data_IF_447951471036
#
_entry.id   IF_447951471036
#
_cell.length_a   1.000
_cell.length_b   1.000
_cell.length_c   1.000
_cell.angle_alpha   90.00
_cell.angle_beta   90.00
_cell.angle_gamma   90.00
#
_symmetry.space_group_name_H-M   'P 1'
#
loop_
_entity.id
_entity.type
_entity.pdbx_description
1 polymer ?
#
# COMPACT_ATOMS: atom_id res chain seq x y z
N UNK A 1 48.53 -16.37 -31.89
CA UNK A 1 47.94 -15.49 -30.57
C UNK A 1 46.80 -14.71 -31.27
N UNK A 2 46.19 -15.69 -31.36
CA UNK A 2 44.89 -14.97 -32.56
C UNK A 2 43.38 -14.79 -31.51
N UNK A 3 43.40 -15.95 -29.99
CA UNK A 3 42.47 -16.06 -29.45
C UNK A 3 42.23 -15.16 -28.69
N UNK A 4 43.34 -13.71 -28.00
CA UNK A 4 42.98 -13.14 -27.10
C UNK A 4 42.33 -11.80 -26.92
N UNK A 5 41.87 -11.48 -28.38
CA UNK A 5 41.51 -10.27 -29.04
C UNK A 5 39.76 -10.84 -28.43
N UNK A 6 39.46 -12.00 -28.83
CA UNK A 6 38.25 -12.10 -28.49
C UNK A 6 37.36 -12.36 -27.14
N UNK A 7 38.80 -12.55 -26.18
CA UNK A 7 38.49 -12.83 -24.95
C UNK A 7 37.72 -11.62 -24.08
N UNK A 8 38.67 -10.50 -24.97
CA UNK A 8 38.40 -9.30 -23.67
C UNK A 8 37.47 -8.50 -24.72
N UNK A 9 36.58 -8.55 -25.61
CA UNK A 9 35.59 -8.21 -26.22
C UNK A 9 34.40 -9.07 -25.37
N UNK A 10 34.11 -10.20 -25.20
CA UNK A 10 33.54 -10.86 -24.44
C UNK A 10 33.34 -10.61 -22.53
N UNK A 11 34.23 -10.04 -22.24
CA UNK A 11 34.52 -9.48 -21.06
C UNK A 11 33.43 -8.04 -20.61
N UNK A 12 33.85 -6.99 -21.67
CA UNK A 12 33.32 -5.89 -21.60
C UNK A 12 31.45 -5.81 -21.60
N UNK A 13 30.97 -6.69 -22.44
CA UNK A 13 29.27 -6.17 -22.53
C UNK A 13 28.73 -7.01 -21.81
N UNK A 14 28.66 -7.44 -20.37
CA UNK A 14 28.32 -7.91 -19.32
C UNK A 14 29.02 -7.14 -18.20
N UNK A 15 28.50 -5.51 -17.75
CA UNK A 15 28.54 -4.84 -16.82
C UNK A 15 26.99 -3.76 -17.18
N UNK A 16 26.49 -4.63 -16.37
CA UNK A 16 25.41 -3.89 -16.03
C UNK A 16 25.52 -3.02 -15.20
N UNK A 17 25.33 -1.69 -14.88
CA UNK A 17 25.75 -0.98 -14.10
C UNK A 17 24.59 0.14 -14.10
N UNK A 18 22.70 -0.26 -14.50
CA UNK A 18 21.89 0.29 -13.42
C UNK A 18 22.48 0.56 -12.07
N UNK A 19 22.66 1.62 -11.75
CA UNK A 19 23.14 2.40 -10.70
C UNK A 19 21.73 3.41 -10.46
N UNK A 20 21.06 2.60 -10.04
CA UNK A 20 19.63 3.06 -9.49
C UNK A 20 20.27 3.85 -8.23
N UNK A 21 20.31 4.95 -8.50
CA UNK A 21 20.86 6.29 -7.56
C UNK A 21 19.35 5.95 -7.31
N UNK A 22 19.90 5.77 -5.43
CA UNK A 22 18.78 5.97 -4.29
C UNK A 22 18.35 7.25 -3.95
N UNK A 23 18.37 8.24 -5.18
CA UNK A 23 17.80 9.37 -4.71
C UNK A 23 15.96 9.04 -4.40
N UNK A 24 16.20 9.33 -3.30
CA UNK A 24 14.67 9.51 -2.33
C UNK A 24 13.88 11.03 -2.98
N UNK A 25 13.80 10.16 -4.47
CA UNK A 25 12.23 11.08 -4.83
C UNK A 25 11.50 10.22 -4.46
N UNK A 26 10.63 11.00 -3.50
CA UNK A 26 9.06 11.34 -3.15
C UNK A 26 8.67 9.80 -3.61
N UNK A 27 8.69 9.02 -2.54
CA UNK A 27 7.17 7.89 -2.39
C UNK A 27 5.62 8.47 -2.84
N UNK A 28 5.33 8.16 -4.08
CA UNK A 28 4.13 8.38 -4.16
C UNK A 28 3.31 7.15 -4.75
N UNK A 29 2.42 6.22 -5.06
CA UNK A 29 1.76 5.93 -3.43
C UNK A 29 1.68 4.73 -3.40
N UNK A 30 2.29 4.45 -1.98
CA UNK A 30 2.89 2.69 -1.40
C UNK A 30 1.35 2.40 -1.31
N UNK A 31 -0.03 3.09 -1.38
CA UNK A 31 -1.32 3.02 -0.77
C UNK A 31 -1.75 2.02 -2.01
N UNK A 32 -1.62 2.07 -3.24
CA UNK A 32 -2.35 1.43 -3.79
C UNK A 32 -1.10 -0.08 -4.40
N UNK A 33 -0.15 -0.21 -4.18
CA UNK A 33 0.89 -1.24 -4.17
C UNK A 33 -0.22 -2.25 -2.42
N UNK A 34 0.05 -1.42 -1.58
CA UNK A 34 -0.34 -2.15 -0.22
C UNK A 34 -1.85 -2.66 -0.16
N UNK A 35 -2.52 -1.68 -0.68
CA UNK A 35 -3.70 -2.11 -1.35
C UNK A 35 -4.33 -3.68 -2.15
N UNK A 36 -3.68 -4.04 -2.77
CA UNK A 36 -3.21 -5.02 -3.36
C UNK A 36 -2.76 -6.22 -2.83
N UNK A 37 -1.44 -6.04 -2.13
CA UNK A 37 -1.09 -6.86 -1.06
C UNK A 37 -1.89 -7.45 0.25
N UNK A 38 -2.82 -6.40 0.93
CA UNK A 38 -4.20 -6.68 2.09
C UNK A 38 -4.52 -7.75 1.30
N UNK A 39 -5.36 -7.44 0.16
CA UNK A 39 -6.18 -8.04 -0.71
C UNK A 39 -5.75 -9.20 -0.89
N UNK A 40 -4.62 -10.06 -1.10
CA UNK A 40 -4.03 -11.08 -1.05
C UNK A 40 -4.11 -11.58 -0.28
N UNK A 41 -3.46 -10.79 0.93
CA UNK A 41 -3.09 -11.53 2.35
C UNK A 41 -4.41 -11.71 2.80
N UNK A 42 -5.72 -10.98 2.92
CA UNK A 42 -6.70 -11.31 3.29
C UNK A 42 -7.70 -12.64 2.30
N UNK A 43 -7.27 -12.86 1.00
CA UNK A 43 -8.15 -13.66 -0.10
C UNK A 43 -7.41 -15.07 0.37
N UNK A 44 -5.82 -15.43 0.43
CA UNK A 44 -5.42 -16.09 1.20
C UNK A 44 -5.84 -16.93 2.53
N UNK A 45 -5.91 -15.85 3.61
CA UNK A 45 -6.41 -15.94 4.93
C UNK A 45 -7.71 -16.64 5.24
N UNK A 46 -8.83 -15.96 4.31
CA UNK A 46 -10.80 -15.76 4.51
C UNK A 46 -10.62 -17.29 3.50
N UNK A 47 -9.87 -17.27 2.46
CA UNK A 47 -10.17 -18.26 1.34
C UNK A 47 -11.22 -17.67 0.66
N UNK A 48 -11.21 -16.77 0.22
CA UNK A 48 -11.98 -15.87 -0.60
C UNK A 48 -12.27 -16.15 -1.87
N UNK A 49 -13.70 -16.98 -2.86
CA UNK A 49 -13.39 -17.02 -4.17
C UNK A 49 -13.24 -16.01 -4.86
N UNK A 50 -13.45 -16.03 -6.17
CA UNK A 50 -13.04 -15.03 -7.14
C UNK A 50 -13.90 -13.96 -7.33
N UNK A 51 -15.28 -14.27 -7.22
CA UNK A 51 -15.98 -12.78 -6.72
C UNK A 51 -15.93 -12.37 -6.01
N UNK A 52 -15.58 -13.28 -4.31
CA UNK A 52 -15.34 -12.43 -2.73
C UNK A 52 -14.20 -11.39 -3.25
N UNK A 53 -12.63 -11.94 -3.64
CA UNK A 53 -11.49 -11.35 -4.27
C UNK A 53 -11.88 -9.99 -5.38
N UNK A 54 -13.00 -9.63 -6.08
CA UNK A 54 -13.24 -8.78 -6.80
C UNK A 54 -13.71 -7.73 -6.40
N UNK A 55 -14.76 -8.34 -5.42
CA UNK A 55 -14.81 -7.08 -4.23
C UNK A 55 -14.03 -6.56 -3.70
N UNK A 56 -12.92 -7.15 -2.72
CA UNK A 56 -11.98 -6.47 -1.76
C UNK A 56 -11.19 -6.03 -3.00
N UNK A 57 -11.29 -6.44 -4.05
CA UNK A 57 -10.01 -5.23 -4.81
C UNK A 57 -10.99 -3.86 -5.12
N UNK A 58 -11.67 -4.00 -5.76
CA UNK A 58 -12.77 -2.56 -5.71
C UNK A 58 -12.52 -1.84 -4.16
N UNK A 59 -13.09 -2.57 -3.21
CA UNK A 59 -13.29 -2.06 -1.83
C UNK A 59 -11.58 -1.24 -1.41
N UNK A 60 -10.86 -2.16 -1.80
CA UNK A 60 -9.48 -1.70 -1.10
C UNK A 60 -8.95 -0.74 -2.09
N UNK A 61 -9.28 -0.35 -3.34
CA UNK A 61 -8.59 0.15 -4.56
C UNK A 61 -9.32 1.70 -4.27
N UNK A 62 -10.82 1.56 -3.84
CA UNK A 62 -11.61 2.80 -3.90
C UNK A 62 -11.08 3.68 -2.63
N UNK A 63 -10.95 2.61 -0.97
CA UNK A 63 -10.10 3.59 -0.07
C UNK A 63 -9.25 3.74 -0.64
N UNK A 64 -7.94 3.14 -1.41
CA UNK A 64 -7.18 3.63 -1.28
C UNK A 64 -6.73 4.91 -1.74
N UNK A 65 -7.46 5.20 -3.15
CA UNK A 65 -7.74 6.53 -3.85
C UNK A 65 -8.60 7.69 -2.90
N UNK A 66 -9.34 6.88 -2.36
CA UNK A 66 -10.24 8.47 -1.64
C UNK A 66 -9.02 8.71 -0.82
N UNK A 67 -8.45 8.08 0.33
CA UNK A 67 -7.42 8.31 1.48
C UNK A 67 -6.24 9.22 0.90
N UNK A 68 -5.77 8.90 -0.55
CA UNK A 68 -4.80 9.29 -1.17
C UNK A 68 -5.46 11.20 -1.75
N UNK A 69 -6.73 11.25 -1.67
CA UNK A 69 -7.46 12.38 -2.28
C UNK A 69 -7.24 12.98 -1.07
N UNK A 70 -7.99 12.82 0.30
CA UNK A 70 -7.57 13.40 0.90
C UNK A 70 -6.32 13.95 1.99
N UNK A 71 -5.13 12.72 1.99
CA UNK A 71 -4.38 13.32 2.31
C UNK A 71 -3.37 14.09 1.53
N UNK A 72 -3.74 14.32 -0.04
CA UNK A 72 -3.23 15.70 -1.35
C UNK A 72 -4.29 16.73 -0.78
N UNK A 73 -5.16 16.78 -0.30
CA UNK A 73 -6.28 18.07 0.36
C UNK A 73 -5.70 18.39 1.85
N UNK A 74 -5.36 17.86 2.51
CA UNK A 74 -5.30 18.09 3.90
C UNK A 74 -3.90 18.89 3.62
N UNK A 75 -2.55 18.14 2.80
CA UNK A 75 -1.30 19.28 2.46
C UNK A 75 -1.28 20.08 1.47
N UNK A 76 -2.55 20.18 1.22
CA UNK A 76 -2.16 21.79 0.32
C UNK A 76 -2.49 23.39 1.19
N UNK A 77 -2.91 23.16 2.48
CA UNK A 77 -2.24 24.43 3.15
C UNK A 77 -1.06 25.10 2.44
N UNK A 78 -1.52 25.95 1.80
CA UNK A 78 -0.39 26.98 1.16
C UNK A 78 0.22 27.77 2.24
N UNK A 79 0.37 27.82 3.35
CA UNK A 79 0.64 29.21 4.21
C UNK A 79 1.97 28.96 5.05
N UNK A 80 3.03 27.59 4.54
CA UNK A 80 4.43 27.48 5.12
C UNK A 80 4.99 27.08 3.84
N UNK A 81 5.48 28.05 3.22
CA UNK A 81 7.17 27.62 2.26
C UNK A 81 8.15 27.44 3.18
N UNK A 82 8.47 26.37 3.94
CA UNK A 82 9.18 26.01 5.01
C UNK A 82 9.36 24.82 4.78
N UNK A 83 10.68 23.66 4.45
CA UNK A 83 10.25 22.56 4.87
C UNK A 83 11.10 21.73 5.90
N UNK A 84 9.60 22.20 6.72
CA UNK A 84 9.58 21.53 8.67
C UNK A 84 8.57 19.87 8.13
N UNK A 85 9.14 18.80 8.82
CA UNK A 85 8.09 17.61 9.21
C UNK A 85 7.37 17.28 10.04
N UNK A 86 6.89 18.96 10.49
CA UNK A 86 6.09 18.96 11.20
C UNK A 86 4.42 18.86 10.61
N UNK A 87 4.10 18.07 10.44
CA UNK A 87 2.66 18.04 10.04
C UNK A 87 2.01 18.29 11.61
N UNK A 88 1.09 19.56 11.20
CA UNK A 88 0.86 19.95 12.14
C UNK A 88 -0.84 19.32 12.57
N UNK A 89 -0.69 18.85 13.63
CA UNK A 89 -1.77 18.09 14.38
C UNK A 89 -2.91 18.56 14.08
N UNK A 90 -3.62 19.85 13.38
CA UNK A 90 -5.14 19.50 13.46
C UNK A 90 -5.19 18.63 11.45
N UNK A 91 -4.11 18.79 10.48
CA UNK A 91 -4.19 17.71 9.62
C UNK A 91 -4.37 16.63 9.66
N UNK A 92 -3.64 16.15 11.22
CA UNK A 92 -3.77 14.67 11.30
C UNK A 92 -4.78 14.13 11.74
N UNK A 93 -5.76 15.17 12.29
CA UNK A 93 -7.12 15.33 13.10
C UNK A 93 -7.96 14.62 11.55
N UNK A 94 -7.84 15.54 10.39
CA UNK A 94 -8.86 15.21 9.70
C UNK A 94 -8.98 14.36 9.09
N UNK A 95 -7.25 13.90 8.28
CA UNK A 95 -7.15 12.58 8.15
C UNK A 95 -7.30 11.22 9.00
N UNK A 96 -7.21 11.28 9.66
CA UNK A 96 -8.10 10.28 10.50
C UNK A 96 -9.50 10.17 10.69
N UNK A 97 -10.35 11.37 10.66
CA UNK A 97 -11.63 11.20 10.02
C UNK A 97 -11.98 10.72 8.86
N UNK A 98 -11.49 11.07 8.03
CA UNK A 98 -11.25 10.87 6.66
C UNK A 98 -11.08 8.84 6.73
N UNK A 99 -9.67 8.67 7.25
CA UNK A 99 -9.29 7.39 7.32
C UNK A 99 -10.78 6.30 7.75
N UNK A 100 -11.10 6.93 8.76
CA UNK A 100 -12.53 6.04 9.58
C UNK A 100 -13.47 5.89 9.26
N UNK A 101 -14.12 7.16 8.19
CA UNK A 101 -15.31 7.26 7.15
C UNK A 101 -14.29 5.89 6.03
N UNK A 102 -13.74 6.15 5.26
CA UNK A 102 -13.26 5.56 4.45
C UNK A 102 -13.13 3.80 4.73
N UNK A 103 -13.17 3.38 6.11
CA UNK A 103 -12.52 2.18 6.42
C UNK A 103 -14.04 1.88 6.40
N UNK A 104 -14.66 2.55 7.61
CA UNK A 104 -16.24 2.05 7.74
C UNK A 104 -17.06 1.72 6.48
N UNK A 105 -16.76 2.38 5.15
CA UNK A 105 -16.88 2.30 3.46
C UNK A 105 -16.85 0.90 3.51
N UNK A 106 -15.39 0.73 3.57
CA UNK A 106 -14.68 -0.30 2.65
C UNK A 106 -15.29 -1.55 3.14
N UNK A 107 -15.17 -2.00 5.07
CA UNK A 107 -14.94 -3.18 5.66
C UNK A 107 -16.87 -3.52 5.79
N UNK A 108 -18.14 -2.34 5.58
CA UNK A 108 -19.48 -2.84 4.90
C UNK A 108 -19.29 -3.28 3.71
N UNK A 109 -18.67 -2.85 2.95
CA UNK A 109 -18.60 -3.96 1.62
C UNK A 109 -17.81 -4.71 1.54
N UNK A 110 -16.79 -5.29 2.07
CA UNK A 110 -16.32 -6.45 1.95
C UNK A 110 -16.73 -7.24 3.49
N UNK A 111 -18.00 -7.10 4.14
CA UNK A 111 -18.43 -7.99 5.21
C UNK A 111 -20.06 -8.38 4.52
N UNK A 112 -20.62 -7.71 3.74
CA UNK A 112 -21.77 -8.02 2.70
C UNK A 112 -21.38 -8.97 2.13
N UNK A 113 -20.27 -9.28 1.88
CA UNK A 113 -20.01 -10.90 0.60
C UNK A 113 -19.55 -11.54 1.47
N UNK A 114 -19.50 -12.27 2.97
CA UNK A 114 -18.76 -12.87 3.37
C UNK A 114 -19.63 -13.61 4.76
N UNK A 115 -19.50 -14.90 4.96
CA UNK A 115 -20.28 -15.68 5.94
C UNK A 115 -19.68 -15.33 7.30
N UNK A 116 -20.62 -15.08 8.32
CA UNK A 116 -20.76 -15.05 9.84
C UNK A 116 -19.33 -15.59 10.16
N UNK A 117 -18.84 -16.34 9.88
CA UNK A 117 -17.68 -17.48 10.88
C UNK A 117 -16.28 -16.47 9.78
N UNK A 118 -16.40 -16.42 8.78
CA UNK A 118 -15.20 -15.30 8.13
C UNK A 118 -15.34 -13.36 8.68
N UNK A 119 -16.21 -13.39 8.79
CA UNK A 119 -16.52 -11.33 9.35
C UNK A 119 -15.57 -12.11 10.98
N UNK A 120 -16.17 -12.53 11.51
CA UNK A 120 -15.37 -12.50 12.98
C UNK A 120 -13.92 -12.65 12.64
N UNK A 121 -13.25 -13.86 11.71
CA UNK A 121 -11.78 -14.25 11.11
C UNK A 121 -11.29 -12.69 10.31
N UNK A 122 -12.09 -11.88 9.87
CA UNK A 122 -12.09 -10.74 8.63
C UNK A 122 -11.55 -9.49 9.93
N UNK A 123 -11.86 -9.72 10.89
CA UNK A 123 -12.29 -8.43 11.80
C UNK A 123 -10.79 -8.61 12.57
N UNK A 124 -10.53 -9.41 12.91
CA UNK A 124 -9.02 -10.12 13.33
C UNK A 124 -7.59 -10.17 12.39
N UNK A 125 -8.25 -9.87 11.04
CA UNK A 125 -7.18 -9.94 10.36
C UNK A 125 -7.12 -8.43 9.87
N UNK A 126 -7.96 -7.53 10.33
CA UNK A 126 -7.54 -6.47 10.07
C UNK A 126 -6.77 -5.51 10.79
N UNK A 127 -6.30 -6.34 11.92
CA UNK A 127 -5.41 -5.84 13.12
C UNK A 127 -4.10 -5.86 12.62
N UNK A 128 -3.62 -6.72 11.62
CA UNK A 128 -2.59 -6.95 11.08
C UNK A 128 -2.12 -5.62 10.09
N UNK A 129 -3.27 -5.26 9.42
CA UNK A 129 -3.32 -4.23 8.40
C UNK A 129 -3.08 -2.68 8.79
N UNK A 130 -2.07 -1.77 8.86
CA UNK A 130 -1.94 -0.71 8.76
C UNK A 130 -3.00 -0.07 8.41
N UNK A 131 -3.81 0.71 9.01
CA UNK A 131 -4.83 1.84 8.28
C UNK A 131 -4.35 3.11 7.43
N UNK A 132 -3.43 3.46 7.72
CA UNK A 132 -3.10 4.41 6.75
C UNK A 132 -1.91 4.28 5.58
N UNK A 133 -1.42 2.60 5.59
CA UNK A 133 -0.58 2.31 4.70
C UNK A 133 -1.04 1.75 3.79
N UNK A 134 -2.18 0.81 4.83
CA UNK A 134 -2.45 -0.75 3.97
C UNK A 134 -1.20 -2.12 4.34
N UNK A 135 -0.01 -1.27 4.76
CA UNK A 135 0.90 -2.19 5.02
C UNK A 135 0.64 -3.68 5.82
N UNK A 136 0.69 -4.59 5.25
CA UNK A 136 0.74 -5.83 6.35
C UNK A 136 1.82 -5.93 6.90
N UNK A 137 1.75 -6.37 8.55
CA UNK A 137 2.20 -6.47 9.67
C UNK A 137 2.42 -7.70 10.01
N UNK A 138 3.36 -8.97 9.32
CA UNK A 138 3.60 -9.90 9.67
C UNK A 138 3.77 -9.88 11.11
N UNK A 139 2.40 -11.04 11.94
CA UNK A 139 2.97 -11.26 13.50
C UNK A 139 4.06 -12.11 13.25
N UNK A 140 5.16 -11.13 13.78
CA UNK A 140 6.03 -11.74 14.27
C UNK A 140 5.73 -13.36 14.79
N UNK A 141 5.92 -14.77 14.12
CA UNK A 141 5.53 -15.59 15.60
C UNK A 141 6.60 -15.74 16.19
N UNK A 142 6.12 -15.78 17.77
CA UNK A 142 6.72 -16.06 19.04
C UNK A 142 7.08 -17.78 18.72
#
# INVERSE_FOLDING_TARGET
>A
MKNLLLSILCTLLVSFSFGQDKSIKGKKPALKQNSVKAVEYLSKNLKLDSKQKAIFMKAYAEYADNLTKAIKKTSKNPKEESPSPAVNRGDRKEIHKYMLRFSVKRDNLAKECLKKKQVSKYDNLLKSIHPFTLEVREKKKM
#
